data_IF_024489040844
#
_entry.id   IF_024489040844
#
_cell.length_a   1.000
_cell.length_b   1.000
_cell.length_c   1.000
_cell.angle_alpha   90.00
_cell.angle_beta   90.00
_cell.angle_gamma   90.00
#
_symmetry.space_group_name_H-M   'P 1'
#
loop_
_entity.id
_entity.type
_entity.pdbx_description
1 polymer ?
#
# COMPACT_ATOMS: atom_id res chain seq x y z
N UNK A 1 9.84 39.96 13.37
CA UNK A 1 10.86 39.43 13.16
C UNK A 1 11.72 39.24 11.87
N UNK A 2 11.34 38.65 10.38
CA UNK A 2 11.47 39.26 8.99
C UNK A 2 12.21 40.77 9.01
N UNK A 3 10.99 41.22 9.20
CA UNK A 3 11.67 42.76 8.76
C UNK A 3 12.62 43.60 9.80
N UNK A 4 13.15 42.47 10.36
CA UNK A 4 14.31 43.24 11.45
C UNK A 4 15.32 41.95 11.09
N UNK A 5 15.31 41.06 10.43
CA UNK A 5 16.25 40.55 10.40
C UNK A 5 17.02 40.81 8.76
N UNK A 6 18.24 40.86 9.14
CA UNK A 6 19.68 41.14 7.86
C UNK A 6 20.49 40.60 7.99
N UNK A 7 21.03 39.40 8.77
CA UNK A 7 21.89 38.63 8.75
C UNK A 7 21.62 37.12 8.15
N UNK A 8 20.50 36.67 7.75
CA UNK A 8 19.76 35.82 7.14
C UNK A 8 19.10 35.99 5.80
N UNK A 9 19.07 35.18 5.33
CA UNK A 9 18.23 35.03 4.47
C UNK A 9 17.24 33.72 4.53
N UNK A 10 15.68 34.53 4.47
CA UNK A 10 14.72 33.77 5.10
C UNK A 10 13.87 32.79 4.16
N UNK A 11 13.63 31.63 4.08
CA UNK A 11 12.83 30.50 3.37
C UNK A 11 11.90 30.35 4.00
N UNK A 12 10.59 30.72 3.25
CA UNK A 12 9.33 30.20 3.42
C UNK A 12 8.37 28.98 3.17
N UNK A 13 8.59 27.88 3.41
CA UNK A 13 8.33 26.57 2.24
C UNK A 13 6.91 26.40 3.18
N UNK A 14 5.43 26.75 2.15
CA UNK A 14 4.38 26.69 2.02
C UNK A 14 3.79 24.77 1.30
N UNK A 15 2.80 23.99 2.13
CA UNK A 15 2.23 22.84 2.02
C UNK A 15 0.84 22.56 1.66
N UNK A 16 0.26 22.62 1.00
CA UNK A 16 -0.71 22.94 0.20
C UNK A 16 -1.70 23.92 0.63
N UNK A 17 -2.51 24.15 -0.50
CA UNK A 17 -3.50 25.47 -0.40
C UNK A 17 -3.73 25.76 0.48
N UNK A 18 -4.59 25.03 1.72
CA UNK A 18 -4.82 25.56 3.24
C UNK A 18 -3.81 26.61 3.95
N UNK A 19 -2.19 26.84 3.54
CA UNK A 19 -1.15 27.56 4.30
C UNK A 19 -1.07 28.44 2.75
N UNK A 20 -1.44 27.87 1.31
CA UNK A 20 -1.12 29.36 0.60
C UNK A 20 -1.45 30.38 0.53
N UNK A 21 -2.36 30.76 1.38
CA UNK A 21 -3.02 32.26 1.55
C UNK A 21 -1.72 33.35 1.73
N UNK A 22 -0.60 32.65 2.92
CA UNK A 22 0.78 33.41 3.21
C UNK A 22 1.53 33.58 1.93
N UNK A 23 1.69 33.08 0.97
CA UNK A 23 1.86 32.92 -0.46
C UNK A 23 2.05 34.48 -0.82
N UNK A 24 0.89 34.60 -1.42
CA UNK A 24 0.19 36.04 -2.05
C UNK A 24 0.23 37.24 -1.36
N UNK A 25 0.33 36.83 0.10
CA UNK A 25 0.28 37.94 1.01
C UNK A 25 1.70 38.51 0.57
N UNK A 26 3.01 37.83 1.14
CA UNK A 26 4.54 37.72 0.83
C UNK A 26 5.15 38.67 -0.54
N UNK A 27 4.60 38.30 -1.53
CA UNK A 27 4.30 38.76 -2.95
C UNK A 27 3.50 39.81 -3.39
N UNK A 28 2.40 40.33 -2.40
CA UNK A 28 1.78 41.24 -2.65
C UNK A 28 2.23 42.64 -1.89
N UNK A 29 3.06 42.32 -0.50
CA UNK A 29 3.56 42.99 0.39
C UNK A 29 5.16 43.36 -0.03
N UNK A 30 6.04 42.36 -1.02
CA UNK A 30 7.18 42.69 -1.17
C UNK A 30 7.87 42.43 0.36
N UNK A 31 7.74 41.30 0.95
CA UNK A 31 8.49 41.11 2.37
C UNK A 31 9.44 40.59 1.95
N UNK A 32 10.55 40.63 2.11
CA UNK A 32 12.01 39.95 2.09
C UNK A 32 12.04 38.51 2.10
N UNK A 33 11.54 37.33 1.72
CA UNK A 33 11.47 36.47 2.07
C UNK A 33 11.58 35.13 0.59
N UNK A 34 11.87 34.30 0.35
CA UNK A 34 12.01 33.11 -0.56
C UNK A 34 10.95 32.36 -0.20
N UNK A 35 10.19 32.31 -1.33
CA UNK A 35 8.78 31.43 -1.25
C UNK A 35 8.83 30.07 -2.14
N UNK A 36 8.46 28.90 -1.28
CA UNK A 36 8.45 27.37 -1.91
C UNK A 36 6.83 26.86 -1.59
N UNK A 37 5.98 26.70 -2.98
CA UNK A 37 4.91 25.95 -2.91
C UNK A 37 5.28 24.71 -2.79
N UNK A 38 4.23 23.83 -2.23
CA UNK A 38 4.26 22.08 -2.69
C UNK A 38 3.47 21.78 -2.51
N UNK A 39 2.17 21.19 -3.63
CA UNK A 39 1.06 20.61 -3.35
C UNK A 39 1.29 18.97 -3.71
N UNK A 40 0.50 18.37 -2.81
CA UNK A 40 0.40 16.91 -3.10
C UNK A 40 -0.31 16.20 -3.54
N UNK A 41 -1.53 17.16 -4.02
CA UNK A 41 -2.90 16.78 -5.01
C UNK A 41 -2.85 18.23 -5.70
N UNK A 42 -4.12 18.12 -6.71
CA UNK A 42 -4.56 19.60 -7.29
C UNK A 42 -6.10 19.12 -6.63
N UNK A 43 -6.77 20.02 -5.92
CA UNK A 43 -8.24 20.25 -5.80
C UNK A 43 -9.09 19.68 -6.88
N UNK A 44 -9.37 20.11 -8.08
CA UNK A 44 -9.48 19.52 -9.27
C UNK A 44 -9.60 18.23 -9.73
N UNK A 45 -8.16 17.66 -9.24
CA UNK A 45 -7.96 16.39 -10.04
C UNK A 45 -8.50 15.48 -8.79
N UNK A 46 -8.98 15.64 -7.92
CA UNK A 46 -9.55 14.69 -6.64
C UNK A 46 -11.20 14.72 -6.88
N UNK A 47 -11.64 15.61 -7.34
CA UNK A 47 -12.79 15.78 -7.78
C UNK A 47 -13.24 15.46 -9.40
N UNK A 48 -12.35 15.65 -10.04
CA UNK A 48 -12.56 15.20 -11.27
C UNK A 48 -12.39 13.54 -11.56
N UNK A 49 -11.34 13.27 -10.62
CA UNK A 49 -11.17 11.51 -10.47
C UNK A 49 -12.39 10.66 -10.29
N UNK A 50 -13.03 11.49 -8.99
CA UNK A 50 -14.08 11.01 -8.13
C UNK A 50 -15.66 10.96 -8.94
N UNK A 51 -15.58 11.56 -10.30
CA UNK A 51 -16.43 11.82 -11.21
C UNK A 51 -15.85 10.54 -12.15
N UNK A 52 -17.19 10.35 -12.77
CA UNK A 52 -16.62 9.05 -13.97
C UNK A 52 -16.27 9.60 -15.32
N UNK A 53 -15.90 10.53 -15.31
CA UNK A 53 -14.80 11.26 -16.25
C UNK A 53 -13.67 10.44 -16.68
N UNK A 54 -13.13 10.67 -17.99
CA UNK A 54 -11.53 9.95 -18.27
C UNK A 54 -11.14 11.27 -18.35
N UNK A 55 -10.18 11.27 -16.94
CA UNK A 55 -9.06 12.57 -16.48
C UNK A 55 -7.69 12.62 -17.09
N UNK A 56 -7.54 11.76 -17.44
CA UNK A 56 -5.99 11.89 -17.50
C UNK A 56 -5.96 12.05 -19.48
N UNK A 57 -6.22 11.52 -20.32
CA UNK A 57 -6.86 11.64 -21.72
C UNK A 57 -7.02 13.19 -21.88
N UNK A 58 -8.18 14.02 -21.05
CA UNK A 58 -9.12 15.01 -20.91
C UNK A 58 -7.87 15.99 -20.59
N UNK A 59 -7.23 15.57 -19.48
CA UNK A 59 -6.76 17.00 -19.00
C UNK A 59 -6.53 18.73 -19.71
N UNK A 60 -6.14 18.26 -20.62
CA UNK A 60 -5.88 19.48 -21.88
C UNK A 60 -7.08 20.47 -21.85
N UNK A 61 -8.48 20.07 -21.62
CA UNK A 61 -10.07 20.75 -22.57
C UNK A 61 -10.90 20.62 -21.36
N UNK A 62 -10.23 20.56 -19.90
CA UNK A 62 -11.40 21.49 -18.84
C UNK A 62 -11.14 22.58 -18.79
N UNK A 63 -12.38 22.98 -18.79
CA UNK A 63 -12.24 24.36 -18.14
C UNK A 63 -12.48 24.54 -16.50
N UNK A 64 -10.93 24.93 -16.22
CA UNK A 64 -10.81 24.57 -14.74
C UNK A 64 -11.89 25.54 -14.03
N UNK A 65 -12.12 26.85 -14.21
CA UNK A 65 -13.13 27.60 -13.75
C UNK A 65 -14.93 27.30 -13.93
N UNK A 66 -15.34 26.95 -14.93
CA UNK A 66 -17.08 25.98 -14.57
C UNK A 66 -16.51 24.84 -14.14
N UNK A 67 -15.71 23.97 -13.83
CA UNK A 67 -15.69 22.68 -13.13
C UNK A 67 -15.11 22.78 -11.67
N UNK A 68 -14.62 23.78 -11.59
CA UNK A 68 -14.48 24.73 -9.72
C UNK A 68 -15.87 25.13 -9.63
N UNK A 69 -16.40 26.52 -10.31
CA UNK A 69 -17.60 26.51 -9.74
C UNK A 69 -18.67 25.59 -9.62
N UNK A 70 -19.44 24.66 -10.85
CA UNK A 70 -20.03 23.89 -10.55
C UNK A 70 -20.00 22.42 -9.45
N UNK A 71 -18.99 22.63 -8.62
CA UNK A 71 -18.59 21.93 -7.80
C UNK A 71 -18.83 22.40 -6.12
N UNK A 72 -19.30 24.05 -6.35
CA UNK A 72 -18.14 25.01 -5.30
C UNK A 72 -17.50 25.30 -4.82
N UNK A 73 -16.37 24.64 -5.57
CA UNK A 73 -15.15 24.83 -4.67
C UNK A 73 -14.26 25.93 -5.33
N UNK A 74 -14.51 26.94 -6.25
CA UNK A 74 -14.49 27.67 -7.18
C UNK A 74 -13.06 28.95 -5.76
N UNK A 75 -12.99 29.45 -4.37
CA UNK A 75 -13.32 29.94 -4.18
C UNK A 75 -11.77 29.32 -3.31
N UNK A 76 -11.54 27.95 -3.48
CA UNK A 76 -10.44 27.08 -2.95
C UNK A 76 -9.70 27.07 -4.02
N UNK A 77 -10.23 26.55 -5.37
CA UNK A 77 -9.21 27.13 -6.38
C UNK A 77 -8.64 28.31 -6.26
N UNK A 78 -8.90 28.84 -5.96
CA UNK A 78 -8.83 30.54 -6.46
C UNK A 78 -7.43 30.25 -5.62
N UNK A 79 -7.12 29.98 -4.36
CA UNK A 79 -6.27 29.95 -3.18
C UNK A 79 -5.56 29.15 -3.74
N UNK A 80 -5.41 27.69 -3.93
CA UNK A 80 -4.48 26.69 -4.34
C UNK A 80 -3.63 27.42 -6.20
N UNK A 81 -4.70 28.04 -7.16
CA UNK A 81 -4.36 29.03 -8.09
C UNK A 81 -3.09 29.96 -7.69
N UNK A 82 -3.67 30.85 -6.79
CA UNK A 82 -2.82 31.87 -6.33
C UNK A 82 -1.77 31.30 -5.69
N UNK A 83 -2.02 31.07 -4.79
CA UNK A 83 -0.35 30.09 -4.41
C UNK A 83 0.62 29.70 -5.26
N UNK A 84 -0.09 29.05 -6.43
CA UNK A 84 1.17 28.29 -7.67
C UNK A 84 1.84 29.33 -7.94
N UNK A 85 1.12 30.35 -8.51
CA UNK A 85 1.47 31.73 -9.14
C UNK A 85 2.07 32.79 -8.49
N UNK A 86 2.05 33.01 -7.18
CA UNK A 86 2.85 33.72 -6.50
C UNK A 86 4.05 33.23 -6.15
N UNK A 87 4.27 31.98 -5.59
CA UNK A 87 5.55 31.25 -4.93
C UNK A 87 6.70 31.69 -6.34
N UNK A 88 7.87 31.82 -5.33
CA UNK A 88 8.71 31.98 -6.22
C UNK A 88 9.86 30.07 -7.14
N UNK A 89 9.16 29.48 -6.13
CA UNK A 89 9.04 27.77 -6.39
C UNK A 89 8.34 27.18 -6.15
N UNK A 90 7.91 26.68 -7.30
CA UNK A 90 6.75 25.65 -7.34
C UNK A 90 6.70 24.39 -7.62
N UNK A 91 6.51 23.36 -6.90
CA UNK A 91 6.72 22.00 -6.87
C UNK A 91 5.43 20.67 -6.57
N UNK A 92 5.32 19.47 -6.40
CA UNK A 92 4.80 18.97 -6.61
C UNK A 92 5.17 17.49 -6.14
N UNK A 93 4.46 16.43 -5.34
CA UNK A 93 5.00 15.36 -5.25
C UNK A 93 5.38 14.17 -5.78
N UNK A 94 4.92 13.96 -6.88
CA UNK A 94 4.76 13.15 -8.11
C UNK A 94 5.02 14.05 -9.64
N UNK A 95 5.08 12.88 -10.59
CA UNK A 95 5.14 13.40 -12.17
C UNK A 95 4.01 13.60 -12.49
N UNK A 96 3.11 13.05 -12.28
CA UNK A 96 1.85 12.88 -12.88
C UNK A 96 0.76 13.69 -11.90
N UNK A 97 1.15 14.13 -10.74
CA UNK A 97 0.69 15.35 -10.01
C UNK A 97 1.33 16.42 -10.74
N UNK A 98 2.89 16.42 -11.53
CA UNK A 98 3.46 17.96 -11.71
C UNK A 98 2.82 18.28 -13.10
N UNK A 99 2.30 17.03 -13.92
CA UNK A 99 1.69 17.03 -15.53
C UNK A 99 -0.01 17.67 -15.36
N UNK A 100 -0.70 17.12 -14.09
CA UNK A 100 -1.90 17.71 -13.56
C UNK A 100 -2.05 19.04 -13.67
N UNK A 101 -0.78 19.43 -12.15
CA UNK A 101 -0.79 20.82 -12.01
C UNK A 101 -0.61 22.14 -13.39
N UNK A 102 0.11 21.87 -14.33
CA UNK A 102 0.50 22.28 -15.23
C UNK A 102 -0.55 22.29 -16.44
N UNK A 103 -1.77 21.58 -15.86
CA UNK A 103 -2.87 21.67 -16.98
C UNK A 103 -4.22 22.39 -16.25
N UNK A 104 -4.05 22.17 -14.68
CA UNK A 104 -5.18 22.60 -13.70
C UNK A 104 -4.86 24.01 -12.92
N UNK A 105 -3.63 23.88 -12.72
CA UNK A 105 -3.23 24.90 -12.03
C UNK A 105 -2.78 26.47 -13.05
N UNK A 106 -2.17 25.63 -14.34
CA UNK A 106 -1.41 26.70 -15.32
C UNK A 106 -0.43 27.05 -14.79
N UNK A 107 0.25 26.46 -14.38
CA UNK A 107 2.04 26.75 -14.18
C UNK A 107 2.65 25.51 -13.93
N UNK A 108 3.54 25.21 -14.70
CA UNK A 108 4.28 23.83 -14.70
C UNK A 108 5.09 23.77 -13.23
N UNK A 109 5.36 22.60 -12.65
CA UNK A 109 6.20 22.99 -11.40
C UNK A 109 7.43 23.16 -11.76
N UNK A 110 8.78 23.67 -11.10
CA UNK A 110 9.91 23.53 -11.26
C UNK A 110 10.45 22.17 -10.62
N UNK A 111 9.90 22.12 -10.26
CA UNK A 111 10.47 20.37 -9.21
C UNK A 111 9.89 19.57 -8.81
N UNK A 112 9.78 18.03 -8.31
CA UNK A 112 9.06 17.03 -7.97
C UNK A 112 10.06 16.92 -6.45
N UNK A 113 9.19 16.82 -5.78
CA UNK A 113 9.40 16.65 -4.25
C UNK A 113 8.79 15.29 -3.48
N UNK A 114 9.26 14.25 -4.07
CA UNK A 114 8.59 12.98 -3.58
C UNK A 114 8.74 12.49 -2.51
N UNK A 115 7.93 12.49 -1.47
CA UNK A 115 7.67 11.81 -0.39
C UNK A 115 8.54 10.95 0.76
N UNK A 116 9.71 11.07 1.54
CA UNK A 116 10.41 10.01 1.58
C UNK A 116 10.21 9.33 2.90
N UNK A 117 10.23 8.29 3.49
CA UNK A 117 10.19 7.34 4.65
C UNK A 117 11.30 7.11 5.86
N UNK A 118 11.34 7.40 6.84
CA UNK A 118 12.28 6.88 8.13
C UNK A 118 12.38 5.34 7.87
N UNK A 119 13.58 4.92 7.08
CA UNK A 119 13.91 3.58 6.57
C UNK A 119 14.26 2.96 8.16
N UNK A 120 13.33 2.61 8.92
CA UNK A 120 13.78 1.35 9.90
C UNK A 120 14.86 0.25 9.39
N UNK A 121 16.44 0.09 9.45
CA UNK A 121 16.97 -0.76 8.62
C UNK A 121 17.89 -1.58 9.48
N UNK A 122 17.05 -3.12 9.29
CA UNK A 122 17.10 -4.29 10.34
C UNK A 122 18.22 -4.53 10.75
N UNK A 123 19.01 -4.64 11.61
CA UNK A 123 20.84 -5.20 11.76
C UNK A 123 21.03 -6.38 10.74
N UNK A 124 20.08 -7.21 10.55
CA UNK A 124 20.62 -8.31 9.75
C UNK A 124 19.07 -8.34 8.58
N UNK A 125 19.22 -8.70 7.16
CA UNK A 125 17.96 -8.84 6.34
C UNK A 125 17.66 -9.96 6.36
N UNK A 126 18.07 -11.07 7.32
CA UNK A 126 17.11 -12.36 7.67
C UNK A 126 16.26 -12.21 8.47
N UNK A 127 15.96 -10.82 9.26
CA UNK A 127 15.17 -10.50 10.42
C UNK A 127 14.22 -9.93 10.19
N UNK A 128 13.58 -9.51 8.78
CA UNK A 128 11.73 -8.84 7.79
C UNK A 128 11.56 -10.73 8.00
N UNK A 129 12.55 -11.41 7.21
CA UNK A 129 12.20 -12.78 6.63
C UNK A 129 11.62 -13.82 7.82
N UNK A 130 12.31 -13.21 9.05
CA UNK A 130 11.70 -14.13 10.04
C UNK A 130 10.54 -13.40 10.64
N UNK A 131 10.26 -11.87 10.93
CA UNK A 131 9.02 -11.44 11.13
C UNK A 131 8.02 -11.82 10.08
N UNK A 132 8.13 -11.64 8.93
CA UNK A 132 7.16 -12.21 7.49
C UNK A 132 6.42 -13.52 8.60
N UNK A 133 7.34 -14.49 8.59
CA UNK A 133 6.75 -15.84 8.93
C UNK A 133 5.63 -15.85 10.57
N UNK A 134 6.28 -15.24 11.62
CA UNK A 134 5.54 -14.70 13.04
C UNK A 134 4.10 -14.10 12.51
N UNK A 135 4.10 -13.56 11.46
CA UNK A 135 3.13 -12.43 10.94
C UNK A 135 2.33 -12.94 10.18
N UNK A 136 2.69 -13.86 9.29
CA UNK A 136 1.80 -15.22 8.30
C UNK A 136 1.27 -15.89 9.55
N UNK A 137 1.79 -16.54 10.45
CA UNK A 137 1.23 -17.04 11.44
C UNK A 137 0.37 -16.91 11.86
N UNK A 138 0.12 -15.10 12.25
CA UNK A 138 -0.94 -14.54 12.87
C UNK A 138 -2.44 -15.04 11.89
N UNK A 139 -2.07 -14.66 10.55
CA UNK A 139 -2.61 -14.50 9.95
C UNK A 139 -3.37 -15.70 9.61
N UNK A 140 -2.66 -16.89 9.81
CA UNK A 140 -3.23 -18.25 9.71
C UNK A 140 -3.34 -18.67 10.98
N UNK A 141 -3.82 -18.21 11.94
CA UNK A 141 -4.75 -18.38 12.92
C UNK A 141 -6.30 -17.74 12.64
N UNK A 142 -6.02 -16.74 12.38
CA UNK A 142 -7.27 -15.22 11.80
C UNK A 142 -8.31 -16.49 10.96
N UNK A 143 -7.33 -16.94 9.68
CA UNK A 143 -7.67 -17.63 8.39
C UNK A 143 -8.59 -19.42 8.71
N UNK A 144 -7.97 -19.79 9.78
CA UNK A 144 -8.85 -21.05 10.63
C UNK A 144 -9.96 -20.58 11.28
N UNK A 145 -9.98 -19.56 12.05
CA UNK A 145 -10.90 -19.14 12.74
C UNK A 145 -12.14 -18.18 12.29
N UNK A 146 -11.75 -17.64 10.59
CA UNK A 146 -12.91 -17.37 9.84
C UNK A 146 -13.78 -17.90 9.15
N UNK A 147 -12.74 -19.24 8.70
CA UNK A 147 -13.09 -19.91 7.58
C UNK A 147 -13.45 -21.43 7.97
N UNK A 148 -13.88 -21.59 9.58
CA UNK A 148 -14.12 -22.51 10.70
C UNK A 148 -15.32 -23.40 9.90
N UNK A 149 -14.98 -24.65 9.77
CA UNK A 149 -16.10 -25.46 9.22
C UNK A 149 -16.15 -26.08 7.80
N UNK A 150 -15.16 -25.18 6.99
CA UNK A 150 -14.91 -24.52 5.78
C UNK A 150 -13.74 -24.39 5.51
N UNK A 151 -12.47 -25.07 5.98
CA UNK A 151 -11.15 -24.92 5.85
C UNK A 151 -10.63 -26.36 5.02
N UNK A 152 -11.18 -26.08 4.08
CA UNK A 152 -11.03 -27.29 3.23
C UNK A 152 -9.49 -27.32 2.39
N UNK A 153 -8.88 -25.82 2.12
CA UNK A 153 -7.71 -26.02 1.46
C UNK A 153 -6.43 -25.38 2.79
N UNK A 154 -5.24 -25.67 2.46
CA UNK A 154 -3.54 -26.28 2.59
C UNK A 154 -3.21 -24.39 2.52
N UNK A 155 -2.78 -24.31 3.81
CA UNK A 155 -2.22 -22.86 4.40
C UNK A 155 -0.81 -22.74 4.01
N UNK A 156 -0.35 -23.90 3.66
CA UNK A 156 1.40 -23.59 3.16
C UNK A 156 1.43 -23.32 1.63
N UNK A 157 0.37 -23.65 0.88
CA UNK A 157 -0.30 -23.24 -0.61
C UNK A 157 -1.45 -22.06 -0.84
N UNK A 158 -1.44 -21.64 0.61
CA UNK A 158 -2.19 -20.48 0.54
C UNK A 158 -1.36 -19.10 0.11
N UNK A 159 -2.03 -17.98 -0.52
CA UNK A 159 -0.98 -16.36 -0.37
C UNK A 159 -2.06 -15.63 0.08
N UNK A 160 -1.64 -14.42 0.35
CA UNK A 160 -2.17 -13.21 0.78
C UNK A 160 -2.36 -12.02 0.41
N UNK A 161 -3.38 -11.79 -0.25
CA UNK A 161 -3.38 -10.71 -1.33
C UNK A 161 -4.43 -9.21 -0.72
N UNK A 162 -4.23 -8.03 -0.95
CA UNK A 162 -4.67 -7.17 -0.45
C UNK A 162 -4.98 -5.78 -1.05
N UNK A 163 -6.00 -4.71 -0.67
CA UNK A 163 -5.85 -3.22 -0.55
C UNK A 163 -6.41 -2.74 0.74
N UNK A 164 -5.79 -1.75 0.98
CA UNK A 164 -5.60 -1.17 2.05
C UNK A 164 -5.61 0.62 2.13
N UNK A 165 -6.50 1.34 2.60
CA UNK A 165 -6.29 2.54 2.97
C UNK A 165 -7.72 3.21 3.27
N UNK A 166 -7.98 4.69 2.87
CA UNK A 166 -9.32 5.39 2.73
C UNK A 166 -10.26 4.54 2.24
N UNK A 167 -11.61 4.66 2.23
CA UNK A 167 -12.19 4.22 1.32
C UNK A 167 -12.50 4.99 0.28
N UNK A 168 -11.99 5.24 -0.45
CA UNK A 168 -12.39 5.33 -1.86
C UNK A 168 -12.04 4.51 -3.38
N UNK A 169 -13.70 4.17 -3.54
CA UNK A 169 -13.82 2.85 -3.75
C UNK A 169 -13.05 2.94 -5.52
N UNK A 170 -13.24 3.77 -6.42
CA UNK A 170 -12.70 4.16 -7.88
C UNK A 170 -11.12 4.98 -7.26
N UNK A 171 -10.73 5.91 -6.47
CA UNK A 171 -10.04 6.64 -6.33
C UNK A 171 -8.78 5.47 -5.61
N UNK A 172 -8.69 4.29 -5.61
CA UNK A 172 -8.06 3.22 -4.47
C UNK A 172 -8.14 1.75 -5.24
N UNK A 173 -8.62 1.95 -6.37
CA UNK A 173 -9.00 1.09 -7.52
C UNK A 173 -9.67 -0.64 -6.68
N UNK A 174 -10.70 -0.34 -5.82
CA UNK A 174 -11.18 -1.61 -4.86
C UNK A 174 -12.24 -1.97 -6.01
N UNK A 175 -12.79 -1.30 -7.43
CA UNK A 175 -13.96 -1.61 -8.23
C UNK A 175 -13.13 -2.56 -8.71
N UNK A 176 -11.62 -2.28 -9.00
CA UNK A 176 -10.87 -3.38 -10.52
C UNK A 176 -10.27 -4.48 -9.40
N UNK A 177 -10.07 -3.94 -7.56
CA UNK A 177 -9.75 -5.58 -7.25
C UNK A 177 -10.43 -6.48 -7.41
N UNK A 178 -11.69 -6.40 -6.71
CA UNK A 178 -13.02 -7.04 -6.72
C UNK A 178 -13.18 -7.96 -8.42
N UNK A 179 -13.06 -7.05 -9.46
CA UNK A 179 -12.90 -7.77 -10.45
C UNK A 179 -11.84 -8.53 -11.26
N UNK A 180 -10.89 -8.43 -10.80
CA UNK A 180 -9.37 -9.35 -11.29
C UNK A 180 -9.51 -10.68 -10.36
N UNK A 181 -9.91 -10.43 -9.07
CA UNK A 181 -9.93 -11.54 -7.89
C UNK A 181 -11.03 -12.36 -8.58
N UNK A 182 -12.18 -12.29 -9.33
CA UNK A 182 -12.94 -12.70 -9.25
C UNK A 182 -12.43 -13.62 -11.14
N UNK A 183 -11.80 -12.80 -11.90
CA UNK A 183 -10.73 -13.50 -13.37
C UNK A 183 -9.66 -14.64 -12.68
N UNK A 184 -9.23 -14.03 -11.30
CA UNK A 184 -8.04 -14.75 -11.07
C UNK A 184 -8.83 -16.06 -10.46
N UNK A 185 -10.07 -16.24 -10.02
CA UNK A 185 -10.30 -17.46 -9.16
C UNK A 185 -11.17 -18.15 -10.48
N UNK A 186 -11.56 -17.77 -11.83
CA UNK A 186 -11.68 -18.40 -12.86
C UNK A 186 -10.26 -18.74 -13.48
N UNK A 187 -9.38 -18.50 -13.74
CA UNK A 187 -8.11 -18.18 -14.14
C UNK A 187 -7.73 -19.87 -13.63
N UNK A 188 -7.42 -19.69 -11.94
CA UNK A 188 -7.27 -21.02 -10.63
C UNK A 188 -8.01 -21.90 -10.96
N UNK A 189 -9.10 -22.13 -11.43
CA UNK A 189 -10.51 -23.05 -11.57
C UNK A 189 -10.06 -23.85 -12.82
N UNK A 190 -10.04 -23.37 -13.99
CA UNK A 190 -9.64 -23.74 -15.10
C UNK A 190 -8.37 -24.51 -15.53
N UNK A 191 -7.18 -24.00 -14.75
CA UNK A 191 -6.16 -24.54 -14.44
C UNK A 191 -5.69 -25.84 -13.47
N UNK A 192 -7.13 -25.62 -12.85
CA UNK A 192 -7.42 -27.00 -11.66
C UNK A 192 -5.87 -26.64 -10.53
N UNK A 193 -5.46 -25.39 -10.71
CA UNK A 193 -4.47 -25.01 -9.48
C UNK A 193 -4.99 -25.47 -8.09
N UNK A 194 -3.87 -26.22 -7.62
CA UNK A 194 -3.82 -26.28 -6.20
C UNK A 194 -3.58 -25.00 -5.08
N UNK A 195 -2.83 -23.49 -5.79
CA UNK A 195 -2.91 -22.46 -4.76
C UNK A 195 -4.61 -21.98 -4.56
N UNK A 196 -4.14 -21.77 -3.36
CA UNK A 196 -5.49 -20.61 -2.90
C UNK A 196 -4.94 -19.10 -2.63
N UNK A 197 -6.15 -18.13 -2.80
CA UNK A 197 -5.54 -16.91 -2.14
C UNK A 197 -6.55 -16.97 -1.66
N UNK A 198 -6.00 -16.04 -0.50
CA UNK A 198 -6.96 -14.96 0.77
C UNK A 198 -7.03 -13.60 0.24
N UNK A 199 -7.67 -13.24 0.01
CA UNK A 199 -8.04 -11.27 -0.39
C UNK A 199 -8.69 -10.48 0.85
N UNK A 200 -7.38 -9.80 1.67
CA UNK A 200 -8.07 -8.96 2.40
C UNK A 200 -8.38 -7.11 1.98
N UNK A 201 -9.61 -6.64 2.03
CA UNK A 201 -10.13 -5.20 1.56
C UNK A 201 -10.10 -4.38 2.95
N UNK A 202 -9.15 -3.23 2.81
CA UNK A 202 -8.73 -2.74 4.40
C UNK A 202 -9.23 -1.67 3.88
N UNK A 203 -10.52 -1.20 4.12
CA UNK A 203 -10.86 0.52 3.79
C UNK A 203 -12.39 0.75 4.98
N UNK A 204 -11.53 1.49 5.91
CA UNK A 204 -12.97 1.91 6.95
C UNK A 204 -14.23 2.31 6.55
N UNK A 205 -15.28 1.57 6.84
CA UNK A 205 -16.42 2.11 6.55
C UNK A 205 -17.50 2.06 7.75
N UNK A 206 -18.67 2.27 7.81
CA UNK A 206 -19.78 2.65 8.72
C UNK A 206 -20.18 1.68 8.97
N UNK A 207 -20.34 0.88 10.47
CA UNK A 207 -20.32 -0.13 10.68
C UNK A 207 -20.99 -0.34 12.26
N UNK A 208 -21.31 -1.34 12.42
CA UNK A 208 -22.18 -1.70 14.19
C UNK A 208 -21.20 -2.87 14.97
N UNK A 209 -19.54 -2.77 15.05
CA UNK A 209 -19.14 -3.56 15.56
C UNK A 209 -19.16 -5.33 14.91
N UNK A 210 -17.91 -5.86 15.20
CA UNK A 210 -17.70 -7.48 14.35
C UNK A 210 -19.33 -8.30 14.33
N UNK A 211 -19.46 -9.05 13.71
CA UNK A 211 -20.40 -10.04 13.26
C UNK A 211 -20.24 -10.87 14.47
N UNK A 212 -21.67 -11.33 15.26
CA UNK A 212 -21.48 -12.95 16.11
C UNK A 212 -20.93 -13.94 14.99
N UNK A 213 -21.04 -13.98 14.11
CA UNK A 213 -19.91 -15.03 13.91
C UNK A 213 -18.76 -14.90 13.01
N UNK A 214 -18.11 -14.18 13.00
CA UNK A 214 -16.56 -13.36 13.12
C UNK A 214 -16.17 -13.82 14.70
N UNK A 215 -16.80 -13.39 15.27
CA UNK A 215 -16.37 -13.50 16.90
C UNK A 215 -16.35 -14.86 17.48
N UNK A 216 -17.76 -15.58 17.18
CA UNK A 216 -17.36 -17.04 17.55
C UNK A 216 -16.94 -18.13 16.64
N UNK A 217 -16.25 -17.90 15.48
CA UNK A 217 -15.43 -18.32 14.65
C UNK A 217 -13.66 -18.84 15.47
N UNK A 218 -13.48 -17.41 15.96
CA UNK A 218 -11.99 -17.09 16.49
C UNK A 218 -12.18 -17.95 17.78
N UNK A 219 -13.65 -18.09 18.90
CA UNK A 219 -13.51 -18.34 19.96
C UNK A 219 -13.48 -19.78 20.21
N UNK A 220 -14.42 -20.68 18.96
CA UNK A 220 -14.35 -21.90 18.71
C UNK A 220 -12.94 -22.90 18.43
N UNK A 221 -12.62 -21.89 17.27
CA UNK A 221 -10.95 -22.42 17.30
C UNK A 221 -9.65 -22.07 17.99
N UNK A 222 -9.65 -20.84 19.37
CA UNK A 222 -9.07 -20.77 20.16
C UNK A 222 -9.28 -22.09 21.29
N UNK A 223 -10.58 -22.75 20.99
CA UNK A 223 -11.00 -23.44 22.26
C UNK A 223 -9.93 -24.87 22.12
N UNK A 224 -10.15 -24.78 20.60
CA UNK A 224 -9.47 -26.41 20.30
C UNK A 224 -7.96 -25.74 20.26
N UNK A 225 -7.59 -24.65 20.02
CA UNK A 225 -5.73 -24.61 20.07
C UNK A 225 -5.45 -25.06 21.42
N UNK A 226 -6.31 -24.41 22.52
CA UNK A 226 -6.05 -24.79 23.40
C UNK A 226 -6.15 -26.11 24.59
N UNK A 227 -7.39 -26.71 23.96
CA UNK A 227 -7.51 -28.03 24.03
C UNK A 227 -6.17 -28.92 23.38
N UNK A 228 -5.81 -28.85 22.31
CA UNK A 228 -4.84 -29.15 21.69
C UNK A 228 -3.60 -29.57 22.41
N UNK A 229 -3.40 -28.09 22.89
CA UNK A 229 -1.77 -27.87 23.93
C UNK A 229 -2.44 -28.73 24.68
N UNK A 230 -3.25 -28.84 26.00
CA UNK A 230 -3.43 -29.36 26.80
C UNK A 230 -3.20 -30.74 26.77
N UNK A 231 -3.67 -31.47 25.96
CA UNK A 231 -3.95 -32.98 25.30
C UNK A 231 -2.40 -33.27 25.04
N UNK A 232 -1.59 -31.95 24.27
CA UNK A 232 0.05 -32.62 23.55
C UNK A 232 0.53 -32.60 24.66
N UNK A 233 0.64 -31.72 25.66
CA UNK A 233 1.37 -31.15 27.52
C UNK A 233 1.05 -33.13 28.24
N UNK A 234 -0.49 -33.37 28.29
CA UNK A 234 -0.25 -34.68 28.75
C UNK A 234 0.32 -35.88 27.79
N UNK A 235 0.85 -35.48 26.77
CA UNK A 235 1.09 -36.94 26.07
C UNK A 235 2.53 -36.93 26.24
N UNK A 236 3.01 -35.43 26.23
CA UNK A 236 4.29 -35.72 26.26
C UNK A 236 5.32 -36.31 27.94
N UNK A 237 4.30 -35.68 28.81
CA UNK A 237 4.58 -35.97 30.13
C UNK A 237 4.54 -37.83 30.42
N UNK A 238 3.49 -38.57 29.48
CA UNK A 238 3.40 -40.12 29.16
C UNK A 238 4.13 -40.67 28.16
N UNK A 239 4.68 -40.10 27.34
CA UNK A 239 5.96 -40.44 26.54
C UNK A 239 7.34 -40.46 27.03
N UNK A 240 7.57 -39.49 27.96
CA UNK A 240 8.57 -38.96 28.96
C UNK A 240 8.68 -39.82 30.08
N UNK A 241 7.57 -40.36 30.55
CA UNK A 241 7.81 -41.54 31.79
C UNK A 241 7.62 -42.72 31.37
N UNK A 242 7.11 -43.33 29.79
CA UNK A 242 7.57 -44.33 28.79
C UNK A 242 9.16 -44.32 28.91
N UNK A 243 9.52 -43.73 28.18
CA UNK A 243 10.63 -43.98 27.67
C UNK A 243 11.96 -43.76 28.76
N UNK A 244 11.80 -43.08 29.58
CA UNK A 244 12.59 -43.15 30.81
C UNK A 244 12.37 -44.48 32.07
N UNK A 245 11.28 -45.26 31.52
CA UNK A 245 11.42 -46.42 32.32
C UNK A 245 11.79 -47.78 31.04
N UNK A 246 12.34 -47.18 30.04
CA UNK A 246 12.60 -48.18 29.43
C UNK A 246 11.32 -48.84 28.53
N UNK A 247 10.21 -48.64 28.53
CA UNK A 247 9.03 -49.58 27.80
C UNK A 247 8.66 -48.89 26.64
N UNK A 248 8.23 -49.94 25.89
CA UNK A 248 8.00 -49.60 24.03
C UNK A 248 7.36 -48.84 23.56
N UNK A 249 7.70 -48.08 22.73
CA UNK A 249 6.96 -46.64 22.75
C UNK A 249 5.63 -46.51 21.58
N UNK A 250 4.56 -47.00 21.95
CA UNK A 250 3.89 -47.15 20.54
C UNK A 250 2.95 -46.06 20.87
N UNK A 251 2.77 -45.45 19.64
CA UNK A 251 1.66 -43.91 19.35
C UNK A 251 0.50 -44.74 19.67
N UNK A 252 -0.10 -45.36 19.62
CA UNK A 252 -1.59 -45.24 19.53
C UNK A 252 -2.34 -45.17 21.55
N UNK A 253 -0.76 -45.64 22.50
CA UNK A 253 -1.09 -45.53 23.59
C UNK A 253 -1.50 -44.53 24.58
N UNK A 254 -0.79 -43.36 23.68
CA UNK A 254 -0.65 -41.64 24.56
C UNK A 254 -1.94 -41.03 23.93
N UNK A 255 -2.66 -41.34 23.58
CA UNK A 255 -4.37 -40.34 23.21
C UNK A 255 -5.09 -41.67 24.21
N UNK A 256 -5.50 -40.99 25.01
CA UNK A 256 -6.83 -41.50 26.25
C UNK A 256 -8.35 -41.22 25.45
N UNK A 257 -9.08 -42.49 25.55
CA UNK A 257 -10.63 -41.72 25.19
C UNK A 257 -11.15 -40.60 26.17
N UNK A 258 -11.17 -40.35 27.09
CA UNK A 258 -11.05 -38.65 27.57
C UNK A 258 -10.59 -37.81 26.37
N UNK A 259 -9.07 -38.08 26.06
CA UNK A 259 -8.77 -37.02 25.15
C UNK A 259 -9.62 -37.05 23.52
N UNK A 260 -10.04 -38.29 23.76
CA UNK A 260 -11.00 -38.39 22.18
C UNK A 260 -11.87 -38.12 22.04
N UNK A 261 -13.00 -37.98 23.38
CA UNK A 261 -14.13 -37.20 23.64
C UNK A 261 -14.21 -36.02 23.39
N UNK A 262 -12.84 -35.76 24.13
CA UNK A 262 -12.71 -33.51 24.22
C UNK A 262 -12.49 -33.45 22.98
N UNK A 263 -11.74 -34.17 22.18
CA UNK A 263 -11.69 -32.96 21.18
C UNK A 263 -12.79 -33.61 20.43
N UNK A 264 -13.73 -34.95 20.11
CA UNK A 264 -14.42 -35.06 19.40
C UNK A 264 -15.76 -34.03 19.99
N UNK A 265 -15.80 -33.34 21.12
CA UNK A 265 -16.67 -32.46 21.40
C UNK A 265 -16.19 -31.37 20.57
N UNK A 266 -15.06 -30.59 20.30
CA UNK A 266 -14.36 -29.52 19.66
C UNK A 266 -14.77 -29.48 18.35
N UNK A 267 -14.65 -30.83 17.92
CA UNK A 267 -14.87 -30.70 16.36
C UNK A 267 -15.90 -30.83 15.69
N UNK A 268 -16.96 -31.12 16.79
CA UNK A 268 -18.62 -30.86 16.53
C UNK A 268 -18.63 -29.76 16.79
N UNK A 269 -18.39 -29.03 17.12
CA UNK A 269 -18.27 -27.58 17.70
C UNK A 269 -17.82 -26.60 16.41
N UNK A 270 -16.75 -27.45 15.62
CA UNK A 270 -16.71 -26.50 14.43
C UNK A 270 -17.86 -26.25 13.17
N UNK A 271 -18.60 -27.65 13.09
CA UNK A 271 -19.57 -27.76 12.08
C UNK A 271 -20.22 -26.35 11.96
N UNK A 272 -20.40 -25.82 10.31
CA UNK A 272 -21.22 -24.59 10.32
C UNK A 272 -21.89 -25.65 9.07
N UNK A 273 -23.37 -24.66 9.03
CA UNK A 273 -24.10 -24.42 7.96
C UNK A 273 -24.11 -23.46 7.08
N UNK A 274 -24.01 -22.56 7.10
CA UNK A 274 -23.51 -21.17 6.50
C UNK A 274 -21.89 -21.40 5.48
N UNK A 275 -21.94 -20.66 4.67
CA UNK A 275 -20.64 -20.42 4.07
C UNK A 275 -19.64 -19.11 5.18
N UNK A 276 -18.39 -19.09 5.11
CA UNK A 276 -17.62 -18.20 5.50
C UNK A 276 -18.08 -16.59 5.28
N UNK A 277 -18.32 -15.76 6.07
CA UNK A 277 -18.78 -14.27 5.97
C UNK A 277 -17.33 -13.71 4.61
N UNK A 278 -18.02 -12.72 3.79
CA UNK A 278 -17.49 -11.98 2.77
C UNK A 278 -17.09 -10.42 3.90
N UNK A 279 -17.33 -10.78 4.89
CA UNK A 279 -17.27 -9.38 5.83
C UNK A 279 -17.12 -9.53 7.41
N UNK A 280 -16.41 -8.77 8.02
CA UNK A 280 -16.13 -9.25 9.59
C UNK A 280 -17.26 -8.33 10.42
N UNK A 281 -17.85 -7.26 9.76
CA UNK A 281 -18.27 -6.28 10.60
C UNK A 281 -19.79 -6.72 10.11
N UNK A 282 -20.58 -5.93 10.99
CA UNK A 282 -22.21 -5.44 10.42
C UNK A 282 -21.98 -4.13 9.56
N UNK A 283 -22.09 -4.03 8.68
CA UNK A 283 -22.60 -2.25 7.94
C UNK A 283 -23.31 -1.91 8.45
N UNK A 284 -23.71 -0.75 8.78
CA UNK A 284 -24.40 0.49 8.52
C UNK A 284 -25.32 0.37 7.23
N UNK A 285 -24.86 0.30 6.60
CA UNK A 285 -25.62 0.55 5.44
C UNK A 285 -25.29 -0.72 3.72
N UNK A 286 -25.65 -1.87 4.56
CA UNK A 286 -25.07 -3.13 3.89
C UNK A 286 -25.67 -3.38 1.93
N UNK A 287 -26.93 -2.71 1.97
CA UNK A 287 -27.90 -2.49 0.98
C UNK A 287 -26.99 -1.38 0.46
N UNK A 288 -26.48 -0.72 0.40
CA UNK A 288 -25.66 0.16 -0.55
C UNK A 288 -23.88 -0.10 -0.96
N UNK A 289 -23.84 -0.43 0.22
CA UNK A 289 -21.99 -0.60 0.13
C UNK A 289 -21.52 -1.27 -1.05
N UNK A 290 -20.64 -0.39 -1.73
CA UNK A 290 -19.98 -0.83 -3.39
C UNK A 290 -19.17 -1.98 -3.27
N UNK A 291 -18.68 -2.50 -2.56
CA UNK A 291 -17.74 -3.20 -1.83
C UNK A 291 -18.23 -4.04 -1.96
N UNK A 292 -19.31 -4.54 -1.46
CA UNK A 292 -20.13 -5.96 -1.23
C UNK A 292 -21.14 -6.05 -2.05
N UNK A 293 -22.27 -4.84 -2.67
CA UNK A 293 -22.71 -4.68 -3.82
C UNK A 293 -22.06 -5.66 -4.98
N UNK A 294 -20.78 -5.44 -5.03
CA UNK A 294 -20.07 -5.73 -6.44
C UNK A 294 -19.41 -7.28 -6.00
N UNK A 295 -18.77 -7.87 -5.13
CA UNK A 295 -18.92 -9.06 -4.66
C UNK A 295 -19.81 -10.23 -4.91
N UNK A 296 -21.32 -9.22 -4.42
CA UNK A 296 -22.51 -10.35 -4.49
C UNK A 296 -22.48 -10.44 -6.15
N UNK A 297 -22.06 -9.25 -6.90
CA UNK A 297 -22.71 -9.08 -8.50
C UNK A 297 -21.83 -10.19 -8.64
N UNK A 298 -20.45 -10.40 -8.73
CA UNK A 298 -19.38 -11.31 -8.93
C UNK A 298 -19.50 -12.85 -8.04
N UNK A 299 -20.30 -12.85 -7.68
CA UNK A 299 -20.82 -14.27 -6.78
C UNK A 299 -19.41 -14.60 -6.07
N UNK A 300 -18.89 -13.34 -5.69
CA UNK A 300 -17.60 -14.16 -4.54
C UNK A 300 -18.00 -14.75 -3.09
N UNK A 301 -18.56 -15.45 -2.60
CA UNK A 301 -19.42 -15.92 -1.79
C UNK A 301 -18.58 -17.01 -0.89
N UNK A 302 -17.45 -16.97 -0.90
CA UNK A 302 -16.36 -18.24 0.12
C UNK A 302 -16.64 -19.35 -0.17
N UNK A 303 -17.26 -19.99 -1.49
CA UNK A 303 -17.67 -21.43 -1.09
C UNK A 303 -16.37 -22.30 -1.73
N UNK A 304 -16.88 -23.50 -0.81
CA UNK A 304 -15.69 -24.24 -1.37
C UNK A 304 -15.05 -24.56 -2.62
N UNK A 305 -15.76 -24.56 -3.82
CA UNK A 305 -15.06 -24.57 -4.88
C UNK A 305 -14.73 -23.39 -5.41
N UNK A 306 -14.31 -22.27 -4.78
CA UNK A 306 -13.74 -21.41 -5.17
C UNK A 306 -12.47 -21.39 -4.78
N UNK A 307 -11.09 -20.90 -5.64
CA UNK A 307 -10.27 -21.01 -5.65
C UNK A 307 -8.90 -19.48 -4.51
N UNK A 308 -10.13 -18.62 -4.83
CA UNK A 308 -9.76 -16.86 -4.20
C UNK A 308 -11.10 -16.90 -3.25
N UNK A 309 -10.85 -16.89 -1.89
CA UNK A 309 -11.56 -16.50 -1.20
C UNK A 309 -11.35 -14.43 -0.95
N UNK A 310 -12.00 -14.32 -0.41
CA UNK A 310 -12.46 -12.69 0.59
C UNK A 310 -12.71 -12.41 1.72
N UNK A 311 -12.02 -11.27 2.42
CA UNK A 311 -12.17 -11.03 3.56
C UNK A 311 -12.44 -9.32 3.82
N UNK A 312 -13.38 -9.11 3.77
CA UNK A 312 -13.67 -7.31 3.77
C UNK A 312 -13.37 -7.53 5.12
N UNK A 313 -12.75 -6.45 5.78
CA UNK A 313 -12.16 -5.74 6.94
C UNK A 313 -12.64 -4.08 7.09
N UNK A 314 -13.77 -3.39 7.32
CA UNK A 314 -14.36 -1.95 6.87
C UNK A 314 -13.66 -1.26 8.53
N UNK A 315 -12.51 -1.72 8.83
CA UNK A 315 -11.73 -0.51 10.20
C UNK A 315 -10.44 -0.45 9.68
N UNK A 316 -9.98 0.47 10.37
CA UNK A 316 -8.15 0.38 10.46
C UNK A 316 -7.73 -0.55 11.47
N UNK A 317 -6.48 -0.80 10.82
CA UNK A 317 -5.86 -1.78 11.65
C UNK A 317 -4.96 -1.44 12.63
N UNK A 318 -5.00 -1.96 13.75
CA UNK A 318 -4.73 -1.12 15.03
C UNK A 318 -3.79 -2.45 15.94
N UNK A 319 -2.33 -2.25 16.61
CA UNK A 319 -1.68 -3.22 16.87
C UNK A 319 -2.54 -4.33 17.97
N UNK A 320 -4.02 -3.88 18.38
CA UNK A 320 -4.92 -4.42 19.34
C UNK A 320 -5.90 -4.92 18.17
N UNK A 321 -5.85 -4.56 16.48
CA UNK A 321 -6.96 -5.41 16.00
C UNK A 321 -6.07 -5.97 14.19
N UNK A 322 -6.14 -7.38 14.38
CA UNK A 322 -5.09 -7.95 14.19
C UNK A 322 -4.24 -8.12 12.80
N UNK A 323 -4.90 -7.55 11.33
CA UNK A 323 -4.71 -8.20 10.52
C UNK A 323 -3.78 -7.38 9.08
N UNK A 324 -2.80 -7.74 8.60
CA UNK A 324 -2.39 -6.53 7.89
C UNK A 324 -2.70 -6.74 5.72
N UNK A 325 -2.07 -6.01 5.47
CA UNK A 325 -2.12 -5.37 3.97
C UNK A 325 -1.46 -5.26 2.85
N UNK A 326 -1.19 -5.00 0.38
CA UNK A 326 -1.83 -3.83 -0.75
C UNK A 326 -1.17 -4.29 -2.19
N UNK A 327 -0.84 -3.65 -3.44
CA UNK A 327 -1.73 -3.29 -3.97
C UNK A 327 -1.01 -2.79 -5.77
N UNK A 328 -1.25 -2.28 -6.61
CA UNK A 328 -2.84 -3.10 -7.29
C UNK A 328 -2.37 -2.87 -9.34
N UNK A 329 -3.23 -2.47 -9.46
CA UNK A 329 -3.64 -3.27 -11.59
C UNK A 329 -3.15 -2.43 -13.14
N UNK A 330 -3.28 -2.86 -13.99
CA UNK A 330 -4.34 -4.27 -14.44
C UNK A 330 -3.87 -4.98 -15.20
N UNK A 331 -2.45 -5.36 -15.29
CA UNK A 331 -1.22 -6.35 -15.38
C UNK A 331 -1.08 -7.35 -14.88
N UNK A 332 -1.71 -7.10 -13.43
CA UNK A 332 -2.14 -7.92 -12.23
C UNK A 332 -2.84 -9.09 -12.54
N UNK A 333 -4.12 -9.33 -12.96
CA UNK A 333 -4.75 -10.71 -12.99
C UNK A 333 -3.59 -12.10 -13.26
N UNK A 334 -2.67 -11.09 -14.34
CA UNK A 334 -1.19 -12.32 -14.84
C UNK A 334 -0.24 -11.94 -14.13
N UNK A 335 -0.31 -10.46 -12.82
CA UNK A 335 0.96 -10.85 -12.17
C UNK A 335 0.61 -11.92 -11.31
N UNK A 336 -1.08 -11.99 -10.58
CA UNK A 336 -1.35 -12.73 -9.69
C UNK A 336 -0.80 -13.96 -9.63
N UNK A 337 -1.33 -14.48 -11.18
CA UNK A 337 -0.98 -15.86 -11.60
C UNK A 337 0.36 -16.32 -11.40
N UNK A 338 0.71 -15.54 -12.17
CA UNK A 338 2.40 -15.32 -12.37
C UNK A 338 3.04 -15.69 -10.55
N UNK A 339 2.70 -14.82 -10.12
CA UNK A 339 2.89 -14.81 -8.44
C UNK A 339 2.58 -15.93 -7.43
N UNK A 340 1.43 -16.71 -7.96
CA UNK A 340 0.69 -18.07 -7.22
C UNK A 340 1.21 -19.26 -8.08
N UNK A 341 2.02 -19.13 -9.13
CA UNK A 341 2.53 -20.23 -9.80
C UNK A 341 4.51 -20.40 -9.24
N UNK A 342 4.79 -19.10 -8.59
CA UNK A 342 6.07 -19.11 -7.97
C UNK A 342 6.35 -19.87 -7.08
N UNK A 343 7.24 -20.59 -6.96
CA UNK A 343 7.98 -21.81 -5.71
C UNK A 343 8.12 -20.54 -4.75
N UNK A 344 8.32 -20.83 -2.74
CA UNK A 344 8.40 -20.33 -2.08
C UNK A 344 9.69 -19.72 -1.89
N UNK A 345 10.63 -20.42 -2.56
CA UNK A 345 12.14 -19.96 -2.95
C UNK A 345 12.39 -18.19 -3.53
N UNK A 346 11.32 -18.60 -5.34
CA UNK A 346 11.11 -17.29 -5.94
C UNK A 346 10.40 -16.32 -4.94
N UNK A 347 9.89 -16.34 -4.18
CA UNK A 347 8.87 -15.90 -3.37
C UNK A 347 9.82 -14.80 -2.69
N UNK A 348 10.37 -16.06 -1.67
CA UNK A 348 11.30 -15.33 -0.68
C UNK A 348 12.73 -14.11 -1.61
N UNK A 349 13.47 -14.94 -2.72
CA UNK A 349 14.06 -13.88 -3.64
C UNK A 349 13.23 -12.47 -3.82
N UNK A 350 12.10 -12.54 -4.82
CA UNK A 350 11.62 -11.44 -4.59
C UNK A 350 11.55 -10.44 -3.47
N UNK A 351 11.09 -10.75 -2.44
CA UNK A 351 11.13 -9.83 -0.93
C UNK A 351 12.44 -9.48 -1.00
N UNK A 352 13.82 -10.15 -1.31
CA UNK A 352 14.65 -9.85 -0.90
C UNK A 352 15.34 -8.99 -1.66
N UNK A 353 14.89 -8.59 -3.18
CA UNK A 353 15.03 -7.94 -3.49
C UNK A 353 14.20 -5.99 -3.80
N UNK A 354 13.13 -6.48 -2.80
CA UNK A 354 12.08 -5.33 -3.01
C UNK A 354 12.40 -4.75 -1.94
N UNK A 355 12.99 -5.13 -0.59
CA UNK A 355 13.71 -4.45 0.71
C UNK A 355 14.82 -4.10 0.06
N UNK A 356 15.60 -4.03 -0.28
CA UNK A 356 17.10 -3.39 -0.78
C UNK A 356 16.61 -2.47 -1.57
N UNK A 357 15.12 -1.96 -2.59
CA UNK A 357 14.97 -1.12 -2.66
C UNK A 357 14.12 0.12 -1.55
N UNK A 358 14.18 -0.40 -0.04
CA UNK A 358 13.66 0.69 0.52
C UNK A 358 15.10 2.04 0.82
N UNK A 359 15.91 1.53 0.95
CA UNK A 359 16.65 3.01 0.73
C UNK A 359 17.02 3.91 -0.73
N UNK A 360 16.18 3.40 -1.69
CA UNK A 360 15.72 4.57 -2.45
C UNK A 360 14.01 5.50 -1.96
N UNK A 361 13.89 5.13 -1.04
CA UNK A 361 12.38 5.69 -0.55
C UNK A 361 12.90 6.40 0.84
N UNK A 362 14.35 6.42 1.21
CA UNK A 362 14.51 7.07 2.57
C UNK A 362 14.87 8.70 2.47
N UNK A 363 14.50 9.70 3.90
CA UNK A 363 14.59 10.66 3.55
C UNK A 363 15.88 11.39 3.62
N UNK A 364 17.12 10.08 3.68
CA UNK A 364 18.26 10.62 3.69
C UNK A 364 18.65 11.02 1.81
N UNK A 365 17.65 10.22 1.01
CA UNK A 365 17.70 10.69 -0.51
C UNK A 365 16.95 11.12 -0.71
N UNK A 366 15.37 11.02 -0.46
CA UNK A 366 14.40 11.63 -1.03
C UNK A 366 14.70 13.86 -0.66
N UNK A 367 14.96 13.82 1.07
CA UNK A 367 15.28 15.66 1.09
C UNK A 367 16.41 16.20 0.51
N UNK A 368 17.19 15.31 -0.43
CA UNK A 368 18.24 15.93 -1.86
C UNK A 368 17.25 16.77 -2.52
N UNK A 369 15.89 16.16 -2.87
CA UNK A 369 15.41 17.49 -3.50
C UNK A 369 14.39 18.30 -2.72
N UNK A 370 14.62 18.47 -1.98
CA UNK A 370 13.83 19.43 -0.82
C UNK A 370 15.12 20.74 -0.63
N UNK A 371 16.46 20.17 -0.57
CA UNK A 371 17.81 21.22 -0.89
C UNK A 371 17.69 21.69 -2.18
N UNK A 372 17.96 21.11 -3.19
CA UNK A 372 17.49 21.38 -4.82
C UNK A 372 16.54 22.46 -4.68
N UNK A 373 15.43 22.24 -4.32
CA UNK A 373 13.90 23.60 -4.18
C UNK A 373 14.50 24.66 -3.27
N UNK A 374 15.27 24.68 -2.63
CA UNK A 374 16.10 25.69 -1.37
C UNK A 374 16.86 26.46 -2.18
N UNK A 375 17.83 26.17 -2.69
CA UNK A 375 18.84 27.01 -3.43
C UNK A 375 18.31 27.07 -4.77
N UNK A 376 16.99 26.55 -5.47
CA UNK A 376 16.52 27.47 -6.35
C UNK A 376 15.74 28.30 -6.17
N UNK A 377 15.18 28.49 -5.07
CA UNK A 377 14.57 30.14 -4.39
C UNK A 377 15.37 30.87 -3.94
N UNK A 378 16.58 29.95 -3.54
CA UNK A 378 17.71 31.46 -3.21
C UNK A 378 18.26 31.86 -4.41
N UNK A 379 18.64 31.44 -5.72
CA UNK A 379 19.49 31.65 -6.72
C UNK A 379 18.38 32.83 -7.74
N UNK A 380 17.20 32.60 -7.29
CA UNK A 380 15.94 33.49 -7.69
C UNK A 380 15.61 34.61 -7.10
N UNK A 381 15.79 35.02 -6.09
CA UNK A 381 15.39 35.76 -5.01
C UNK A 381 16.70 36.66 -5.10
N UNK A 382 18.40 36.36 -4.98
CA UNK A 382 19.43 36.72 -4.97
C UNK A 382 19.94 36.82 -6.08
N UNK A 383 20.19 37.05 -7.00
CA UNK A 383 20.88 36.21 -8.20
C UNK A 383 22.02 37.25 -8.13
N UNK A 384 22.62 37.93 -7.89
CA UNK A 384 23.76 38.79 -7.72
C UNK A 384 24.73 38.42 -6.91
N UNK A 385 24.15 37.47 -6.02
CA UNK A 385 24.66 36.30 -4.22
C UNK A 385 25.08 35.34 -4.81
N UNK A 386 25.12 34.67 -6.25
CA UNK A 386 25.40 33.09 -6.02
C UNK A 386 26.24 33.17 -7.68
N UNK A 387 27.49 33.27 -7.68
CA UNK A 387 28.22 32.52 -9.20
C UNK A 387 27.75 31.52 -10.03
N UNK A 388 27.93 31.52 -11.35
CA UNK A 388 27.37 30.29 -11.99
C UNK A 388 28.03 28.57 -11.43
N UNK A 389 29.26 29.06 -10.96
CA UNK A 389 29.83 27.86 -10.05
C UNK A 389 29.49 27.22 -9.12
N UNK A 390 28.68 27.90 -8.19
CA UNK A 390 28.32 27.95 -7.06
C UNK A 390 26.85 26.77 -6.80
N UNK A 391 26.85 25.69 -7.50
CA UNK A 391 25.85 25.06 -7.43
C UNK A 391 26.01 23.93 -6.51
N UNK A 392 26.95 24.26 -5.15
CA UNK A 392 26.69 23.06 -4.58
C UNK A 392 27.72 23.55 -3.14
N UNK A 393 27.68 24.84 -3.37
CA UNK A 393 28.41 25.33 -1.72
C UNK A 393 27.49 25.57 -0.67
N UNK A 394 28.36 24.99 0.62
CA UNK A 394 27.36 24.84 1.74
C UNK A 394 26.98 23.54 2.10
N UNK A 395 27.05 22.37 1.18
CA UNK A 395 26.87 21.25 1.23
C UNK A 395 28.41 20.17 1.73
N UNK A 396 27.96 18.86 2.43
CA UNK A 396 29.24 18.67 3.05
C UNK A 396 29.32 17.48 1.71
N UNK A 397 30.63 16.95 1.69
CA UNK A 397 31.17 16.73 0.66
C UNK A 397 30.84 15.32 0.23
N UNK A 398 29.99 14.03 0.80
CA UNK A 398 29.22 13.32 0.92
C UNK A 398 27.67 13.47 0.15
N UNK A 399 27.37 14.65 0.88
CA UNK A 399 26.30 15.59 0.01
C UNK A 399 26.37 15.61 -1.50
N UNK A 400 27.39 16.31 -1.53
CA UNK A 400 27.69 16.59 -3.00
C UNK A 400 28.33 15.32 -4.03
N UNK A 401 28.94 14.52 -3.80
CA UNK A 401 28.79 13.51 -4.49
C UNK A 401 27.77 12.66 -5.12
N UNK A 402 26.88 12.57 -3.87
CA UNK A 402 25.38 11.97 -3.75
C UNK A 402 25.04 13.05 -5.14
N UNK A 403 24.79 13.96 -5.05
CA UNK A 403 24.18 15.05 -5.84
C UNK A 403 24.83 14.42 -7.32
N UNK A 404 26.15 14.83 -7.31
CA UNK A 404 26.83 14.57 -8.70
C UNK A 404 26.47 13.14 -8.95
N UNK A 405 26.46 11.89 -8.73
CA UNK A 405 25.96 10.44 -8.75
C UNK A 405 24.72 11.20 -9.79
N UNK A 406 24.03 11.47 -9.05
CA UNK A 406 22.55 11.78 -9.20
C UNK A 406 22.35 12.19 -10.78
N UNK A 407 23.22 13.29 -11.52
CA UNK A 407 22.95 13.68 -12.44
C UNK A 407 22.94 12.32 -13.81
N UNK A 408 23.64 10.99 -13.51
CA UNK A 408 23.27 9.91 -14.13
C UNK A 408 22.27 9.27 -13.29
N UNK A 409 20.98 9.87 -13.93
CA UNK A 409 19.75 9.13 -13.38
C UNK A 409 20.09 7.12 -13.63
N UNK A 410 20.16 6.62 -12.46
CA UNK A 410 20.42 5.26 -11.93
C UNK A 410 19.16 4.34 -13.02
N UNK A 411 19.57 3.87 -14.23
CA UNK A 411 18.64 3.23 -14.76
C UNK A 411 18.42 1.76 -13.84
N UNK A 412 17.54 1.23 -13.78
CA UNK A 412 16.94 0.14 -13.27
C UNK A 412 17.73 -0.90 -14.20
N UNK A 413 18.68 -2.31 -13.69
CA UNK A 413 18.70 -2.95 -14.90
C UNK A 413 17.73 -3.82 -15.16
N UNK A 414 17.84 -3.98 -16.34
CA UNK A 414 16.30 -4.69 -17.35
C UNK A 414 16.46 -5.83 -16.71
N UNK A 415 15.13 -7.11 -16.07
CA UNK A 415 15.09 -7.79 -15.39
C UNK A 415 15.60 -8.73 -16.12
N UNK A 416 16.33 -10.25 -15.94
CA UNK A 416 17.45 -10.96 -17.21
C UNK A 416 16.70 -12.20 -17.71
N UNK A 417 14.83 -11.56 -17.72
CA UNK A 417 13.86 -11.94 -17.79
C UNK A 417 13.34 -11.78 -19.12
N UNK A 418 13.63 -10.88 -19.56
CA UNK A 418 12.67 -9.82 -20.75
C UNK A 418 13.42 -10.45 -21.97
N UNK A 419 13.32 -10.84 -22.86
CA UNK A 419 14.36 -11.17 -24.61
C UNK A 419 14.63 -10.30 -24.85
N UNK A 420 15.63 -9.69 -25.81
CA UNK A 420 16.02 -8.90 -26.21
C UNK A 420 15.36 -8.21 -27.03
N UNK A 421 14.91 -7.09 -26.88
CA UNK A 421 13.91 -6.01 -27.92
C UNK A 421 15.15 -6.19 -28.98
N UNK A 422 14.30 -6.27 -30.33
CA UNK A 422 15.03 -6.50 -32.02
C UNK A 422 15.94 -5.01 -32.09
N UNK A 423 17.21 -4.90 -32.19
CA UNK A 423 18.03 -3.53 -32.54
C UNK A 423 17.40 -3.46 -34.30
N UNK A 424 16.28 -2.31 -33.84
CA UNK A 424 15.84 -1.75 -35.55
C UNK A 424 17.25 -1.08 -36.01
N UNK A 425 18.07 -1.45 -36.80
CA UNK A 425 19.00 -0.62 -37.14
C UNK A 425 18.66 0.73 -38.52
N UNK A 426 17.99 2.05 -38.33
CA UNK A 426 18.44 2.85 -38.89
C UNK A 426 19.26 2.47 -40.32
N UNK A 427 19.06 2.63 -41.08
CA UNK A 427 20.11 3.20 -42.17
C UNK A 427 21.28 4.40 -41.81
N UNK A 428 22.25 4.03 -42.23
CA UNK A 428 23.19 5.27 -42.56
C UNK A 428 23.09 6.34 -43.84
N UNK A 429 22.43 7.51 -43.44
CA UNK A 429 22.84 7.93 -45.08
C UNK A 429 24.24 8.45 -45.78
N UNK A 430 23.99 9.02 -46.54
CA UNK A 430 25.38 8.33 -47.55
C UNK A 430 26.24 9.53 -47.45
N UNK A 431 27.51 8.75 -47.87
CA UNK A 431 28.92 9.79 -48.20
C UNK A 431 29.74 10.23 -46.76
#
# INVERSE_FOLDING_TARGET
FVTHERNAAVIAHFHEWLAGVGIALCRKRHIDVTTIFTTHATLLGRYLCAGSVDFYNNLRSFDVDHEAGKRGIYHRYCIERAATHCCDVFTTVSHITAYEAEHLLKRKPDGVLPNGLNVVKFSAMHEFQNLHAVSKDRIHDFVRGHFYGHYDFDLENTLYFFTAGRYEYRNKGLDMFIESLQRLNEKLKATNSPMTVVAFLITPAETHSFTVETLKGQAVVKQLKETVHDIAKRMETRLFEKAARGGDINTTQFLTSEDQILLKRRTFALKRSTLPPIVTHNMADDGKDPVLNQLRRLGLFNHPSDRVKIVFHPEFLNSNNPLFGLDYEEFLSDQMLMFCEKTRRQRINQRNRTERLSDLLDWKRMGLEYIKARQLALRRAYPDSFDDDDYFLGLDEATQQQLQIQGQRPKVPNPRSAPGSPRIRTPLEGV
#
